data_IF_984115054659
#
_entry.id   IF_984115054659
#
_cell.length_a   1.000
_cell.length_b   1.000
_cell.length_c   1.000
_cell.angle_alpha   90.00
_cell.angle_beta   90.00
_cell.angle_gamma   90.00
#
_symmetry.space_group_name_H-M   'P 1'
#
loop_
_entity.id
_entity.type
_entity.pdbx_description
1 polymer ?
#
# COMPACT_ATOMS: atom_id res chain seq x y z
N UNK A 1 -21.38 -48.53 4.11
CA UNK A 1 -20.48 -47.65 3.26
C UNK A 1 -20.97 -45.97 2.81
N UNK A 2 -22.36 -45.86 2.55
CA UNK A 2 -22.57 -44.78 1.98
C UNK A 2 -22.55 -43.76 3.26
N UNK A 3 -23.26 -43.99 4.61
CA UNK A 3 -23.32 -42.73 5.37
C UNK A 3 -21.45 -42.44 6.01
N UNK A 4 -20.70 -43.32 6.02
CA UNK A 4 -19.51 -42.85 6.14
C UNK A 4 -18.54 -42.26 5.40
N UNK A 5 -19.34 -42.39 4.21
CA UNK A 5 -18.42 -41.76 2.58
C UNK A 5 -19.55 -39.81 2.91
N UNK A 6 -20.59 -40.09 3.22
CA UNK A 6 -21.09 -38.77 3.50
C UNK A 6 -21.17 -38.27 4.51
N UNK A 7 -20.37 -38.72 5.81
CA UNK A 7 -20.01 -38.03 6.70
C UNK A 7 -18.65 -37.17 6.41
N UNK A 8 -17.68 -38.17 5.57
CA UNK A 8 -16.18 -37.62 5.48
C UNK A 8 -16.43 -36.58 4.11
N UNK A 9 -17.33 -36.44 3.31
CA UNK A 9 -17.20 -35.45 2.82
C UNK A 9 -18.32 -34.31 2.85
N UNK A 10 -18.81 -34.43 4.29
CA UNK A 10 -19.07 -33.31 4.45
C UNK A 10 -18.24 -31.98 5.39
N UNK A 11 -17.37 -32.95 6.26
CA UNK A 11 -16.16 -33.04 6.94
C UNK A 11 -15.06 -32.10 5.83
N UNK A 12 -14.93 -32.53 4.93
CA UNK A 12 -13.81 -31.62 3.98
C UNK A 12 -14.95 -30.91 3.77
N UNK A 13 -15.95 -30.67 3.42
CA UNK A 13 -16.74 -29.42 2.47
C UNK A 13 -16.94 -28.25 3.90
N UNK A 14 -16.48 -29.27 5.05
CA UNK A 14 -16.38 -28.06 6.25
C UNK A 14 -15.14 -26.90 6.51
N UNK A 15 -13.94 -27.90 6.48
CA UNK A 15 -12.88 -27.64 6.52
C UNK A 15 -12.66 -26.98 5.13
N UNK A 16 -12.84 -26.82 4.01
CA UNK A 16 -12.41 -26.06 2.75
C UNK A 16 -13.46 -24.94 3.18
N UNK A 17 -14.23 -24.78 3.50
CA UNK A 17 -15.39 -23.66 3.71
C UNK A 17 -14.12 -22.58 5.16
N UNK A 18 -14.30 -23.59 6.14
CA UNK A 18 -13.35 -22.64 7.03
C UNK A 18 -11.72 -21.89 6.57
N UNK A 19 -11.25 -23.00 5.67
CA UNK A 19 -10.13 -22.67 5.16
C UNK A 19 -10.07 -20.82 4.15
N UNK A 20 -11.07 -21.52 3.61
CA UNK A 20 -11.69 -20.24 2.94
C UNK A 20 -12.19 -18.79 3.49
N UNK A 21 -12.55 -19.09 4.51
CA UNK A 21 -12.94 -17.43 5.43
C UNK A 21 -11.97 -17.32 5.80
N UNK A 22 -10.89 -17.95 6.86
CA UNK A 22 -9.60 -17.77 7.14
C UNK A 22 -8.61 -16.62 6.11
N UNK A 23 -8.89 -17.60 4.96
CA UNK A 23 -7.90 -17.11 4.17
C UNK A 23 -8.63 -15.23 3.24
N UNK A 24 -9.96 -15.13 3.66
CA UNK A 24 -10.73 -14.24 3.42
C UNK A 24 -10.50 -12.90 4.74
N UNK A 25 -10.43 -13.64 5.67
CA UNK A 25 -10.07 -12.48 7.16
C UNK A 25 -8.29 -12.00 6.90
N UNK A 26 -7.94 -13.17 6.61
CA UNK A 26 -6.47 -12.69 6.76
C UNK A 26 -6.04 -12.07 5.65
N UNK A 27 -6.72 -11.77 4.30
CA UNK A 27 -6.12 -11.35 2.96
C UNK A 27 -6.19 -9.97 3.49
N UNK A 28 -4.95 -9.27 2.99
CA UNK A 28 -4.44 -7.45 3.56
C UNK A 28 -5.69 -6.57 3.06
N UNK A 29 -6.17 -6.13 4.52
CA UNK A 29 -6.68 -5.25 3.48
C UNK A 29 -6.60 -3.32 2.78
N UNK A 30 -6.65 -3.67 1.75
CA UNK A 30 -6.15 -2.25 1.34
C UNK A 30 -6.30 -0.83 1.63
N UNK A 31 -7.88 -0.88 1.86
CA UNK A 31 -8.46 0.30 2.20
C UNK A 31 -7.94 0.74 3.48
N UNK A 32 -7.55 0.04 4.53
CA UNK A 32 -7.01 0.20 5.89
C UNK A 32 -5.64 0.95 5.91
N UNK A 33 -4.79 0.13 5.31
CA UNK A 33 -3.43 0.38 4.62
C UNK A 33 -3.16 2.15 4.77
N UNK A 34 -4.32 2.27 3.20
CA UNK A 34 -4.56 3.59 2.56
C UNK A 34 -5.07 4.59 3.72
N UNK A 35 -5.60 4.35 4.62
CA UNK A 35 -6.65 5.27 5.32
C UNK A 35 -5.25 5.86 6.50
N UNK A 36 -4.42 4.59 7.08
CA UNK A 36 -3.44 5.60 8.04
C UNK A 36 -2.11 5.80 6.85
N UNK A 37 -2.09 5.32 5.51
CA UNK A 37 -0.89 5.98 4.90
C UNK A 37 -1.41 7.40 4.64
N UNK A 38 -2.54 8.38 4.44
CA UNK A 38 -3.16 9.44 4.33
C UNK A 38 -2.38 10.22 5.38
N UNK A 39 -2.60 9.70 6.87
CA UNK A 39 -2.47 10.62 7.85
C UNK A 39 -0.92 10.76 8.22
N UNK A 40 -0.41 9.81 7.65
CA UNK A 40 1.17 9.25 7.86
C UNK A 40 1.83 10.25 6.33
N UNK A 41 1.33 10.77 5.30
CA UNK A 41 1.76 10.81 4.16
C UNK A 41 1.34 12.56 4.10
N UNK A 42 0.49 13.15 5.12
CA UNK A 42 0.06 14.64 5.46
C UNK A 42 0.75 15.33 6.50
N UNK A 43 1.02 14.34 7.40
CA UNK A 43 1.89 15.00 8.42
C UNK A 43 3.75 14.94 7.88
N UNK A 44 3.98 13.77 7.18
CA UNK A 44 5.23 13.90 6.91
C UNK A 44 6.15 14.04 5.35
N UNK A 45 5.00 14.18 4.35
CA UNK A 45 5.31 14.33 3.23
C UNK A 45 4.93 15.43 2.03
N UNK A 46 3.17 15.93 2.67
CA UNK A 46 2.50 16.75 1.46
C UNK A 46 3.23 17.96 1.81
N UNK A 47 4.25 18.20 2.77
CA UNK A 47 4.76 19.59 2.72
C UNK A 47 5.69 19.91 1.48
N UNK A 48 6.85 18.63 1.22
CA UNK A 48 6.88 18.82 -0.18
C UNK A 48 6.53 18.58 -1.32
N UNK A 49 5.60 17.32 -1.36
CA UNK A 49 5.12 16.45 -1.81
C UNK A 49 3.53 17.19 -2.20
N UNK A 50 2.89 18.52 -2.01
CA UNK A 50 1.89 19.25 -2.43
C UNK A 50 0.89 18.13 -3.20
N UNK A 51 -0.13 17.98 -3.53
CA UNK A 51 -1.01 17.45 -4.39
C UNK A 51 -0.29 16.59 -5.57
N UNK A 52 0.35 15.68 -4.76
CA UNK A 52 1.77 14.56 -5.48
C UNK A 52 2.73 15.54 -6.34
N UNK A 53 3.04 16.48 -6.29
CA UNK A 53 3.97 17.74 -6.77
C UNK A 53 5.08 16.84 -6.16
N UNK A 54 6.40 18.22 -6.62
CA UNK A 54 7.29 18.62 -5.88
C UNK A 54 7.97 19.98 -5.89
N UNK A 55 8.15 20.63 -4.85
CA UNK A 55 8.23 21.78 -4.50
C UNK A 55 9.95 22.03 -4.71
N UNK A 56 10.86 21.31 -4.72
CA UNK A 56 12.61 21.14 -4.62
C UNK A 56 12.80 20.63 -6.23
N UNK A 57 12.12 19.87 -7.04
CA UNK A 57 12.48 18.78 -7.85
C UNK A 57 11.06 19.14 -8.97
N UNK A 58 11.07 19.44 -9.62
CA UNK A 58 9.66 19.51 -10.52
C UNK A 58 9.27 18.62 -10.96
N UNK A 59 10.67 17.91 -11.43
CA UNK A 59 10.24 16.71 -12.57
C UNK A 59 10.20 15.12 -11.67
N UNK A 60 10.64 15.29 -10.20
CA UNK A 60 10.85 14.30 -9.30
C UNK A 60 8.96 14.19 -8.46
N UNK A 61 8.01 14.30 -9.24
CA UNK A 61 7.02 14.33 -8.72
C UNK A 61 6.20 13.16 -8.16
N UNK A 62 5.10 12.86 -7.33
CA UNK A 62 4.67 11.53 -7.15
C UNK A 62 3.50 11.17 -8.43
N UNK A 63 2.92 12.10 -9.65
CA UNK A 63 2.36 11.41 -10.45
C UNK A 63 2.66 10.64 -11.26
N UNK A 64 1.91 9.54 -11.42
CA UNK A 64 1.86 8.06 -12.58
C UNK A 64 3.01 8.44 -13.62
N UNK A 65 3.14 9.30 -14.42
CA UNK A 65 4.17 9.29 -15.50
C UNK A 65 5.25 9.52 -15.01
N UNK A 66 5.39 10.47 -13.84
CA UNK A 66 6.81 10.72 -13.02
C UNK A 66 7.57 9.59 -12.12
N UNK A 67 6.97 8.51 -11.82
CA UNK A 67 7.15 7.16 -11.25
C UNK A 67 7.25 6.46 -11.99
N UNK A 68 6.94 6.19 -13.05
CA UNK A 68 7.00 5.41 -14.43
C UNK A 68 8.66 5.55 -14.92
N UNK A 69 8.72 7.03 -15.02
CA UNK A 69 9.80 7.33 -15.75
C UNK A 69 11.64 7.52 -14.88
N UNK A 70 10.96 7.12 -13.72
CA UNK A 70 11.65 6.81 -12.72
C UNK A 70 12.08 5.09 -12.22
N UNK A 71 11.33 4.62 -12.56
CA UNK A 71 11.47 2.97 -12.87
C UNK A 71 10.64 2.93 -11.02
N UNK A 72 10.07 3.60 -10.32
CA UNK A 72 9.46 3.88 -9.13
C UNK A 72 7.58 3.33 -9.00
N UNK A 73 7.18 3.19 -10.13
CA UNK A 73 5.91 2.80 -10.61
C UNK A 73 5.35 1.41 -9.80
N UNK A 74 5.52 1.33 -8.42
CA UNK A 74 4.92 0.48 -7.49
C UNK A 74 5.03 0.62 -6.38
N UNK A 75 3.76 0.62 -5.28
CA UNK A 75 4.24 0.28 -4.10
C UNK A 75 5.78 0.20 -2.91
N UNK A 76 5.85 -1.09 -3.84
CA UNK A 76 7.38 -1.82 -3.51
C UNK A 76 8.40 -1.26 -3.11
N UNK A 77 9.00 0.05 -4.49
CA UNK A 77 9.49 1.00 -4.98
C UNK A 77 9.30 2.08 -4.22
N UNK A 78 8.07 2.55 -4.03
CA UNK A 78 8.02 3.70 -2.84
C UNK A 78 8.49 4.18 -1.65
N UNK A 79 7.58 2.66 -1.45
CA UNK A 79 8.07 2.04 0.41
C UNK A 79 9.40 2.37 0.68
N UNK A 80 10.40 1.53 -0.27
CA UNK A 80 11.84 1.97 -0.34
C UNK A 80 12.42 3.23 -0.24
N UNK A 81 11.79 3.94 -1.15
CA UNK A 81 12.13 5.56 -1.14
C UNK A 81 11.84 6.29 0.02
N UNK A 82 10.30 6.13 0.72
CA UNK A 82 10.05 6.18 1.55
C UNK A 82 10.79 6.04 3.36
N UNK A 83 11.21 5.26 2.84
CA UNK A 83 12.09 4.83 3.93
C UNK A 83 13.35 4.84 4.39
N UNK A 84 14.06 4.57 2.96
CA UNK A 84 15.65 4.80 3.14
C UNK A 84 16.19 6.27 2.60
N UNK A 85 14.80 7.13 1.60
CA UNK A 85 15.03 8.22 0.93
C UNK A 85 15.71 7.93 -0.64
N UNK A 86 15.92 9.65 -0.99
CA UNK A 86 16.88 9.13 -2.68
C UNK A 86 17.31 10.35 -3.04
N UNK A 87 18.14 10.77 -3.49
CA UNK A 87 18.78 11.85 -3.66
C UNK A 87 18.54 12.84 -2.64
N UNK A 88 18.33 14.01 -3.09
CA UNK A 88 17.93 15.31 -1.78
C UNK A 88 17.02 14.87 -0.85
N UNK A 89 16.50 13.73 -0.96
CA UNK A 89 14.76 13.28 -0.12
C UNK A 89 15.60 12.33 1.04
N UNK A 90 15.77 13.17 2.69
CA UNK A 90 15.58 12.21 3.32
C UNK A 90 14.88 10.73 3.42
N UNK A 91 15.14 9.73 4.32
CA UNK A 91 14.24 8.58 5.10
C UNK A 91 13.74 9.12 5.91
N UNK A 92 12.39 7.91 5.99
CA UNK A 92 11.17 8.78 7.00
C UNK A 92 11.12 7.06 7.87
N UNK A 93 11.96 6.31 7.56
CA UNK A 93 11.56 4.69 8.02
C UNK A 93 11.89 4.83 9.38
N UNK A 94 12.13 5.48 9.94
CA UNK A 94 12.26 5.78 11.42
C UNK A 94 11.13 6.68 12.13
N UNK A 95 10.89 7.75 11.23
CA UNK A 95 10.07 8.25 11.66
C UNK A 95 8.12 8.00 11.82
N UNK A 96 8.42 7.09 10.43
CA UNK A 96 7.16 6.11 10.29
C UNK A 96 6.31 5.28 10.87
N UNK A 97 7.85 4.86 11.21
CA UNK A 97 7.76 3.24 12.33
C UNK A 97 7.42 2.19 11.65
N UNK A 98 7.35 1.05 12.38
CA UNK A 98 7.16 -0.46 11.64
C UNK A 98 5.90 -0.08 10.71
N UNK A 99 5.87 -0.52 9.42
CA UNK A 99 4.66 -1.14 8.50
C UNK A 99 4.53 0.51 7.99
N UNK A 100 4.86 2.10 8.34
CA UNK A 100 4.19 3.20 8.00
C UNK A 100 4.86 3.53 6.35
N UNK A 101 6.03 2.97 6.41
CA UNK A 101 6.17 3.56 4.84
C UNK A 101 5.41 2.54 3.81
N UNK A 102 5.78 1.47 3.73
CA UNK A 102 4.42 0.26 3.55
C UNK A 102 2.75 1.28 3.14
N UNK A 103 2.35 1.96 4.50
CA UNK A 103 1.47 2.31 4.53
C UNK A 103 1.34 3.63 3.71
N UNK A 104 2.35 4.28 3.80
CA UNK A 104 2.56 5.61 3.00
C UNK A 104 2.47 5.36 1.26
N UNK A 105 3.22 4.27 0.80
CA UNK A 105 3.53 3.90 -0.32
C UNK A 105 2.53 3.26 -0.81
N UNK A 106 1.45 2.81 -0.36
CA UNK A 106 0.15 2.09 -0.37
C UNK A 106 -0.83 3.53 -1.03
N UNK A 107 -1.15 4.07 -0.26
CA UNK A 107 -1.31 5.67 -0.56
C UNK A 107 -0.87 6.26 -1.76
N UNK A 108 0.11 6.97 -1.42
CA UNK A 108 0.93 7.33 -2.65
C UNK A 108 0.26 6.91 -4.30
N UNK A 109 0.83 5.29 -4.13
CA UNK A 109 0.32 4.51 -5.20
C UNK A 109 -1.22 4.51 -5.75
N UNK A 110 -2.38 4.33 -4.94
CA UNK A 110 -3.38 4.90 -5.06
C UNK A 110 -3.51 6.26 -5.58
N UNK A 111 -3.09 7.31 -5.05
CA UNK A 111 -3.13 8.46 -5.71
C UNK A 111 -2.54 8.66 -6.95
N UNK A 112 -1.71 8.32 -7.34
CA UNK A 112 -0.98 8.46 -8.32
C UNK A 112 -1.72 7.99 -9.52
N UNK A 113 -2.20 6.72 -9.19
CA UNK A 113 -3.28 6.00 -10.25
C UNK A 113 -4.64 7.10 -10.23
N UNK A 114 -5.04 7.91 -9.15
CA UNK A 114 -6.13 8.30 -9.31
C UNK A 114 -5.94 9.47 -9.77
N UNK A 115 -4.51 10.18 -10.16
CA UNK A 115 -4.33 11.35 -10.35
C UNK A 115 -4.19 12.39 -9.80
N UNK A 116 -4.09 11.77 -8.70
CA UNK A 116 -3.86 13.26 -7.33
C UNK A 116 -5.48 13.86 -7.44
N UNK A 117 -6.59 13.51 -7.32
CA UNK A 117 -7.56 14.38 -7.08
C UNK A 117 -7.69 15.20 -5.90
N UNK A 118 -8.26 16.74 -6.14
CA UNK A 118 -8.39 17.06 -5.03
C UNK A 118 -9.42 17.34 -4.38
N UNK A 119 -9.27 17.26 -2.95
CA UNK A 119 -10.18 17.17 -1.61
C UNK A 119 -11.29 18.52 -1.85
#
# INVERSE_FOLDING_TARGET
MGAVMLAVCRRLLQLLALVLVVALVLWPQPALAAAGGSALFENHCAGCHVNGGNIIRRGKTLKLAALERQGLASPEAIARVAAAGIGQMSGYGAVLGEGGAEAVAAYVWAQAQAGWPRS
#
